data_IF_399680516369
#
_entry.id   IF_399680516369
#
_cell.length_a   1.000
_cell.length_b   1.000
_cell.length_c   1.000
_cell.angle_alpha   90.00
_cell.angle_beta   90.00
_cell.angle_gamma   90.00
#
_symmetry.space_group_name_H-M   'P 1'
#
loop_
_entity.id
_entity.type
_entity.pdbx_description
1 polymer ?
#
# COMPACT_ATOMS: atom_id res chain seq x y z
N UNK A 1 40.50 -11.10 -25.69
CA UNK A 1 38.88 -10.46 -25.74
C UNK A 1 38.54 -11.46 -24.94
N UNK A 2 37.87 -11.03 -23.68
CA UNK A 2 36.84 -12.06 -22.77
C UNK A 2 34.91 -11.22 -23.92
N UNK A 3 34.81 -12.23 -24.47
CA UNK A 3 33.56 -12.12 -24.78
C UNK A 3 32.80 -11.83 -23.75
N UNK A 4 31.88 -10.95 -23.52
CA UNK A 4 30.82 -11.15 -22.60
C UNK A 4 29.65 -11.27 -23.16
N UNK A 5 29.56 -12.71 -22.39
CA UNK A 5 28.30 -13.66 -22.50
C UNK A 5 26.71 -13.32 -21.43
N UNK A 6 26.70 -11.82 -22.06
CA UNK A 6 25.41 -11.37 -21.62
C UNK A 6 23.99 -12.03 -22.01
N UNK A 7 23.52 -13.00 -21.11
CA UNK A 7 22.60 -13.85 -21.80
C UNK A 7 21.86 -12.55 -21.79
N UNK A 8 20.58 -12.58 -22.90
CA UNK A 8 19.53 -12.02 -23.60
C UNK A 8 17.95 -12.00 -22.59
N UNK A 9 17.95 -11.33 -22.13
CA UNK A 9 16.73 -11.45 -21.06
C UNK A 9 15.78 -11.49 -21.80
N UNK A 10 14.41 -11.74 -22.21
CA UNK A 10 13.41 -11.24 -22.70
C UNK A 10 12.30 -10.42 -21.54
N UNK A 11 11.90 -9.12 -21.79
CA UNK A 11 11.32 -8.36 -20.74
C UNK A 11 10.05 -8.58 -20.84
N UNK A 12 8.97 -9.24 -22.02
CA UNK A 12 8.17 -9.06 -22.13
C UNK A 12 7.80 -10.59 -21.44
N UNK A 13 8.29 -11.77 -21.69
CA UNK A 13 7.75 -13.20 -21.70
C UNK A 13 8.10 -13.65 -20.27
N UNK A 14 9.21 -13.46 -19.55
CA UNK A 14 9.44 -13.50 -17.75
C UNK A 14 9.16 -12.44 -17.12
N UNK A 15 9.03 -11.67 -17.96
CA UNK A 15 8.29 -10.60 -16.68
C UNK A 15 6.88 -9.96 -15.76
N UNK A 16 7.15 -9.01 -15.38
CA UNK A 16 6.00 -8.37 -15.45
C UNK A 16 6.15 -6.59 -15.13
N UNK A 17 5.55 -5.50 -15.29
CA UNK A 17 5.72 -4.65 -15.08
C UNK A 17 5.42 -3.81 -13.50
N UNK A 18 6.32 -3.38 -13.09
CA UNK A 18 6.03 -2.57 -11.88
C UNK A 18 5.99 -1.11 -11.76
N UNK A 19 5.08 -0.44 -11.07
CA UNK A 19 4.94 0.79 -11.39
C UNK A 19 6.27 1.73 -10.63
N UNK A 20 6.97 2.49 -11.24
CA UNK A 20 8.22 3.11 -10.50
C UNK A 20 7.79 4.24 -9.32
N UNK A 21 7.19 4.20 -9.25
CA UNK A 21 6.12 5.47 -8.12
C UNK A 21 5.97 4.88 -6.89
N UNK A 22 6.03 3.15 -6.70
CA UNK A 22 6.17 2.21 -5.81
C UNK A 22 6.96 2.64 -4.69
N UNK A 23 8.22 2.82 -5.18
CA UNK A 23 9.32 2.99 -4.42
C UNK A 23 8.91 4.72 -3.83
N UNK A 24 8.40 5.55 -3.92
CA UNK A 24 8.10 7.27 -3.39
C UNK A 24 6.51 7.20 -2.76
N UNK A 25 6.22 6.03 -2.58
CA UNK A 25 4.57 5.96 -1.29
C UNK A 25 4.45 5.81 -0.36
N UNK A 26 6.36 6.06 0.07
CA UNK A 26 6.31 5.02 1.73
C UNK A 26 5.99 4.12 2.32
N UNK A 27 5.86 2.89 1.41
CA UNK A 27 5.57 1.81 1.82
C UNK A 27 6.86 0.94 2.12
N UNK A 28 6.49 -0.22 3.47
CA UNK A 28 7.34 -0.80 4.10
C UNK A 28 7.78 -2.13 2.86
N UNK A 29 8.81 -2.41 2.99
CA UNK A 29 9.49 -3.96 1.85
C UNK A 29 8.44 -5.00 2.14
N UNK A 30 7.63 -5.00 3.05
CA UNK A 30 6.50 -5.55 3.14
C UNK A 30 5.26 -5.65 2.21
N UNK A 31 5.09 -4.66 2.52
CA UNK A 31 3.85 -3.56 1.32
C UNK A 31 4.12 -3.62 0.19
N UNK A 32 5.38 -3.84 -0.26
CA UNK A 32 6.09 -3.26 -1.50
C UNK A 32 6.13 -4.82 -2.03
N UNK A 33 6.35 -6.19 -1.84
CA UNK A 33 6.48 -7.24 -1.86
C UNK A 33 5.16 -7.84 -2.52
N UNK A 34 4.27 -7.35 -1.40
CA UNK A 34 2.80 -8.06 -1.46
C UNK A 34 2.03 -7.29 -2.65
N UNK A 35 2.32 -6.12 -2.82
CA UNK A 35 1.64 -5.22 -3.90
C UNK A 35 2.34 -5.98 -5.61
N UNK A 36 3.76 -6.12 -5.26
CA UNK A 36 4.38 -6.83 -6.46
C UNK A 36 3.85 -8.10 -6.93
N UNK A 37 3.55 -9.01 -5.55
CA UNK A 37 3.25 -10.68 -5.79
C UNK A 37 1.84 -10.44 -6.18
N UNK A 38 0.86 -9.45 -5.90
CA UNK A 38 -0.78 -9.55 -6.39
C UNK A 38 -0.77 -9.09 -7.80
N UNK A 39 0.55 -7.86 -8.26
CA UNK A 39 0.45 -7.26 -9.47
C UNK A 39 0.54 -8.96 -10.75
N UNK A 40 1.65 -9.45 -9.79
CA UNK A 40 2.33 -10.55 -10.29
C UNK A 40 1.06 -11.44 -11.34
N UNK A 41 0.10 -11.92 -9.93
CA UNK A 41 -0.84 -12.40 -10.14
C UNK A 41 -2.02 -11.87 -11.13
N UNK A 42 -2.50 -10.59 -11.32
CA UNK A 42 -3.72 -10.17 -11.90
C UNK A 42 -3.52 -10.48 -13.53
N UNK A 43 -4.95 -10.70 -13.41
CA UNK A 43 -5.32 -10.69 -14.71
C UNK A 43 -5.24 -9.10 -15.39
N UNK A 44 -4.77 -9.21 -16.50
CA UNK A 44 -4.11 -8.14 -16.90
C UNK A 44 -5.57 -7.64 -17.90
N UNK A 45 -6.40 -7.59 -17.97
CA UNK A 45 -7.46 -7.04 -18.59
C UNK A 45 -8.54 -6.88 -17.55
N UNK A 46 -8.59 -7.48 -16.56
CA UNK A 46 -9.49 -7.36 -14.95
C UNK A 46 -8.82 -6.37 -14.08
N UNK A 47 -7.39 -6.53 -14.03
CA UNK A 47 -6.90 -6.26 -12.92
C UNK A 47 -6.96 -6.92 -11.62
N UNK A 48 -7.57 -7.95 -11.62
CA UNK A 48 -8.00 -8.53 -10.57
C UNK A 48 -7.25 -10.13 -9.78
N UNK A 49 -7.30 -10.63 -8.98
CA UNK A 49 -6.52 -11.73 -8.85
C UNK A 49 -7.22 -12.21 -7.22
N UNK A 50 -7.53 -13.47 -6.91
CA UNK A 50 -7.85 -13.65 -5.85
C UNK A 50 -6.59 -15.03 -4.99
N UNK A 51 -5.66 -14.84 -4.89
CA UNK A 51 -5.14 -15.60 -4.37
C UNK A 51 -5.35 -16.03 -2.92
N UNK A 52 -5.05 -17.17 -2.10
CA UNK A 52 -5.71 -16.92 -0.77
C UNK A 52 -4.45 -16.85 -0.08
N UNK A 53 -4.78 -16.28 1.21
CA UNK A 53 -3.86 -15.87 2.16
C UNK A 53 -2.80 -16.76 2.57
N UNK A 54 -3.41 -18.31 2.44
CA UNK A 54 -2.18 -18.94 2.29
C UNK A 54 -1.01 -19.37 1.39
N UNK A 55 -1.39 -19.07 -0.05
CA UNK A 55 -0.46 -19.07 -1.33
C UNK A 55 0.28 -17.93 -0.98
N UNK A 56 -0.39 -16.54 -1.10
CA UNK A 56 0.49 -14.97 -0.62
C UNK A 56 1.21 -15.56 0.31
N UNK A 57 1.21 -16.01 1.68
CA UNK A 57 2.26 -16.49 2.58
C UNK A 57 3.25 -17.62 1.97
N UNK A 58 2.97 -18.35 1.55
CA UNK A 58 4.18 -19.10 0.61
C UNK A 58 4.80 -18.36 -0.21
N UNK A 59 4.35 -17.70 -1.11
CA UNK A 59 5.22 -17.28 -2.41
C UNK A 59 5.91 -15.98 -1.33
N UNK A 60 5.79 -15.34 -0.86
CA UNK A 60 6.59 -14.20 0.21
C UNK A 60 6.69 -14.52 1.66
N UNK A 61 7.02 -15.85 2.19
CA UNK A 61 7.31 -16.46 3.26
C UNK A 61 6.91 -15.48 4.34
N UNK A 62 5.22 -15.42 4.26
CA UNK A 62 4.70 -14.50 5.42
C UNK A 62 3.87 -15.48 6.16
N UNK A 63 3.52 -15.19 7.54
CA UNK A 63 2.71 -15.68 8.31
C UNK A 63 1.72 -15.31 7.80
N UNK A 64 0.25 -15.93 7.94
CA UNK A 64 -1.14 -15.55 7.78
C UNK A 64 -1.47 -14.47 8.17
N UNK A 65 -1.43 -13.70 9.38
CA UNK A 65 -1.24 -12.82 10.38
C UNK A 65 -0.57 -11.34 9.41
N UNK A 66 0.29 -12.01 9.01
CA UNK A 66 1.28 -10.76 8.24
C UNK A 66 0.46 -10.60 7.05
N UNK A 67 0.42 -11.41 6.10
CA UNK A 67 -0.33 -11.26 4.83
C UNK A 67 -1.66 -10.41 5.65
N UNK A 68 -2.46 -10.52 6.47
CA UNK A 68 -3.58 -9.92 6.27
C UNK A 68 -2.99 -8.28 6.84
N UNK A 69 -2.06 -8.44 7.92
CA UNK A 69 -1.64 -6.71 7.78
C UNK A 69 -0.85 -6.09 7.20
N UNK A 70 -0.61 -6.54 5.62
CA UNK A 70 -0.05 -6.04 4.55
C UNK A 70 -1.23 -5.55 3.80
N UNK A 71 -2.22 -6.97 3.65
CA UNK A 71 -2.98 -6.25 2.52
C UNK A 71 -3.94 -5.26 3.49
N UNK A 72 -4.41 -5.20 4.46
CA UNK A 72 -4.94 -3.78 5.27
C UNK A 72 -4.31 -2.67 4.65
N UNK A 73 -2.98 -3.01 5.07
CA UNK A 73 -2.20 -1.76 4.79
C UNK A 73 -2.06 -1.02 3.29
N UNK A 74 -2.36 -1.98 2.06
CA UNK A 74 -2.34 -1.39 0.76
C UNK A 74 -3.55 -0.49 1.10
N UNK A 75 -4.54 -1.73 1.43
CA UNK A 75 -6.07 -0.77 1.33
C UNK A 75 -6.29 0.42 1.76
N UNK A 76 -5.72 0.69 2.93
CA UNK A 76 -5.40 2.05 3.70
C UNK A 76 -4.96 3.14 2.85
N UNK A 77 -4.06 2.53 2.10
CA UNK A 77 -2.88 3.84 1.36
C UNK A 77 -3.49 3.40 -0.37
N UNK A 78 -4.65 3.31 -0.67
CA UNK A 78 -5.72 3.25 -1.35
C UNK A 78 -4.62 2.40 -3.45
N UNK A 79 -3.89 1.61 -2.72
CA UNK A 79 -3.06 0.63 -3.80
C UNK A 79 -4.15 -0.40 -4.39
N UNK A 80 -4.71 -0.92 -3.58
CA UNK A 80 -5.89 -2.08 -3.99
C UNK A 80 -7.22 -1.85 -3.38
N UNK A 81 -8.11 -2.45 -3.72
CA UNK A 81 -9.66 -3.43 -3.22
C UNK A 81 -9.41 -4.35 -3.19
N UNK A 82 -10.33 -4.66 -2.12
CA UNK A 82 -10.69 -6.30 -1.53
C UNK A 82 -12.35 -6.34 -1.66
N UNK A 83 -12.59 -7.55 -1.87
CA UNK A 83 -13.98 -7.63 -1.74
C UNK A 83 -14.20 -9.38 -1.22
N UNK A 84 -15.22 -9.38 -0.42
CA UNK A 84 -15.28 -11.52 -0.15
C UNK A 84 -15.38 -11.83 -1.41
N UNK A 85 -15.37 -12.89 -1.45
CA UNK A 85 -15.92 -13.82 -2.78
C UNK A 85 -17.14 -14.93 -2.14
N UNK A 86 -18.18 -15.28 -3.33
CA UNK A 86 -18.71 -15.93 -2.81
C UNK A 86 -19.03 -17.44 -3.74
N UNK A 87 -19.24 -18.65 -3.30
CA UNK A 87 -19.47 -19.84 -4.03
C UNK A 87 -20.49 -20.39 -3.41
N UNK A 88 -21.59 -20.47 -4.64
CA UNK A 88 -22.40 -21.38 -4.93
C UNK A 88 -22.35 -23.00 -4.62
N UNK A 89 -23.03 -23.11 -3.81
CA UNK A 89 -22.63 -24.65 -2.88
C UNK A 89 -24.63 -25.10 -2.93
N UNK A 90 -24.66 -26.64 -3.19
CA UNK A 90 -25.82 -26.57 -3.07
C UNK A 90 -27.24 -26.63 -1.58
N UNK A 91 -26.34 -25.50 -0.56
CA UNK A 91 -27.14 -25.01 0.28
C UNK A 91 -27.52 -23.68 0.63
N UNK A 92 -27.14 -23.14 -1.07
CA UNK A 92 -26.84 -21.61 -1.70
C UNK A 92 -25.33 -21.02 -1.22
N UNK A 93 -25.73 -19.24 -1.64
CA UNK A 93 -24.03 -19.21 -1.45
C UNK A 93 -23.39 -18.90 0.00
N UNK A 94 -21.89 -19.61 0.04
CA UNK A 94 -21.46 -19.42 1.25
C UNK A 94 -20.04 -18.37 0.95
N UNK A 95 -19.81 -18.07 1.80
CA UNK A 95 -17.95 -17.38 1.31
C UNK A 95 -17.55 -18.30 1.32
N UNK A 96 -16.51 -17.81 -0.23
CA UNK A 96 -15.75 -18.79 -0.05
C UNK A 96 -14.48 -18.34 0.56
N UNK A 97 -13.83 -18.01 1.75
CA UNK A 97 -12.55 -17.58 2.28
C UNK A 97 -11.86 -17.06 2.01
N UNK A 98 -11.34 -16.83 0.48
CA UNK A 98 -10.35 -16.62 -0.39
C UNK A 98 -11.13 -14.91 -0.70
N UNK A 99 -10.27 -13.71 -1.03
CA UNK A 99 -10.95 -12.33 -1.62
C UNK A 99 -10.11 -12.10 -2.72
N UNK A 100 -11.01 -11.32 -3.58
CA UNK A 100 -10.96 -10.81 -4.54
C UNK A 100 -10.19 -9.67 -4.35
N UNK A 101 -9.19 -9.83 -5.05
CA UNK A 101 -8.19 -8.22 -5.43
C UNK A 101 -8.09 -7.59 -6.29
N UNK A 102 -8.47 -6.36 -6.13
CA UNK A 102 -8.44 -5.07 -7.26
C UNK A 102 -7.37 -4.49 -7.15
N UNK A 103 -6.34 -4.29 -8.15
CA UNK A 103 -4.98 -3.07 -8.25
C UNK A 103 -5.52 -2.17 -8.96
N UNK A 104 -5.65 -1.26 -7.89
CA UNK A 104 -6.18 0.09 -8.29
C UNK A 104 -5.28 0.92 -9.44
N UNK A 105 -5.55 1.86 -10.16
CA UNK A 105 -4.68 3.06 -10.44
C UNK A 105 -3.38 3.73 -9.64
N UNK A 106 -2.33 3.34 -9.95
CA UNK A 106 -1.36 4.11 -9.28
C UNK A 106 -1.27 5.55 -8.61
N UNK A 107 -2.33 6.30 -9.90
CA UNK A 107 -2.41 8.00 -9.67
C UNK A 107 -3.49 7.93 -8.41
N UNK A 108 -4.54 6.87 -8.01
CA UNK A 108 -5.16 7.27 -6.74
C UNK A 108 -4.00 7.05 -5.86
N UNK A 109 -3.58 6.25 -5.31
CA UNK A 109 -2.18 5.75 -4.21
C UNK A 109 -1.46 7.15 -4.37
N UNK A 110 -1.00 7.79 -5.78
CA UNK A 110 -0.33 8.86 -5.34
C UNK A 110 -1.16 9.90 -4.50
N UNK A 111 -2.16 10.53 -5.45
CA UNK A 111 -3.29 10.84 -4.69
C UNK A 111 -3.21 11.19 -3.27
N UNK A 112 -3.70 10.14 -2.79
CA UNK A 112 -3.92 9.63 -1.14
C UNK A 112 -2.83 10.35 -0.31
N UNK A 113 -1.42 9.41 -1.19
CA UNK A 113 -0.36 9.98 -0.18
C UNK A 113 0.08 11.21 0.01
N UNK A 114 -0.12 12.43 -1.32
CA UNK A 114 0.03 13.89 -1.28
C UNK A 114 -0.93 14.38 -0.32
N UNK A 115 -2.25 14.06 -0.16
CA UNK A 115 -3.13 14.70 0.65
C UNK A 115 -2.79 14.04 1.67
N UNK A 116 -2.31 13.02 2.32
CA UNK A 116 -1.95 13.01 3.57
C UNK A 116 -1.04 13.75 4.16
N UNK A 117 -0.04 13.93 3.33
CA UNK A 117 1.43 14.92 3.37
C UNK A 117 1.21 16.47 3.54
N UNK A 118 -0.64 16.78 2.69
CA UNK A 118 -0.57 17.96 2.86
C UNK A 118 -1.61 18.51 4.43
N UNK A 119 -2.19 17.13 4.76
CA UNK A 119 -2.89 17.20 6.16
C UNK A 119 -2.16 17.23 7.01
N UNK A 120 -0.79 16.37 7.07
CA UNK A 120 0.58 16.39 7.90
C UNK A 120 1.12 17.94 7.82
N UNK A 121 1.10 18.52 6.90
CA UNK A 121 1.95 19.79 6.65
C UNK A 121 0.73 21.03 7.85
N UNK A 122 -0.12 20.74 7.17
CA UNK A 122 -1.30 21.58 8.11
C UNK A 122 -1.66 21.31 9.98
N UNK A 123 -1.21 20.27 9.67
CA UNK A 123 -0.85 19.83 11.46
C UNK A 123 -0.09 20.37 12.22
N UNK A 124 0.98 20.48 11.62
CA UNK A 124 2.40 20.81 12.28
C UNK A 124 1.99 22.42 12.24
N UNK A 125 2.01 23.43 11.05
CA UNK A 125 1.70 24.60 11.33
C UNK A 125 0.84 24.88 12.31
N UNK A 126 -0.60 24.12 12.49
CA UNK A 126 -1.42 24.15 13.60
C UNK A 126 -0.55 24.04 14.95
N UNK A 127 0.11 23.00 14.92
CA UNK A 127 0.82 23.03 16.34
C UNK A 127 1.87 24.25 16.42
N UNK A 128 2.70 24.70 15.31
CA UNK A 128 3.29 25.40 15.58
C UNK A 128 2.72 26.93 16.26
N UNK A 129 1.77 27.30 15.57
CA UNK A 129 0.80 28.35 15.78
C UNK A 129 0.44 28.39 17.33
N UNK A 130 -0.10 27.20 17.47
CA UNK A 130 -0.25 27.26 19.28
C UNK A 130 0.47 27.54 20.02
N UNK A 131 1.64 26.67 19.59
CA UNK A 131 2.99 26.81 20.81
C UNK A 131 3.28 28.13 20.79
N UNK A 132 3.50 29.12 19.97
CA UNK A 132 3.87 30.55 19.59
C UNK A 132 2.86 31.37 20.42
N UNK A 133 1.46 30.82 20.31
CA UNK A 133 0.75 31.29 21.02
C UNK A 133 0.88 31.37 22.63
N UNK A 134 1.34 30.01 23.26
CA UNK A 134 1.30 29.71 24.73
C UNK A 134 2.24 30.60 24.96
N UNK A 135 3.67 30.39 23.96
CA UNK A 135 4.91 31.12 24.93
C UNK A 135 3.99 33.36 24.59
N UNK A 136 3.63 33.34 24.03
CA UNK A 136 3.62 35.00 24.47
C UNK A 136 2.48 35.03 25.17
N UNK A 137 1.40 34.17 25.79
CA UNK A 137 0.70 33.89 26.94
C UNK A 137 1.64 33.84 28.27
N UNK A 138 2.64 33.31 28.53
CA UNK A 138 3.53 33.15 29.33
C UNK A 138 4.65 34.35 29.52
N UNK A 139 4.62 34.68 28.33
CA UNK A 139 5.89 36.17 28.28
C UNK A 139 4.93 37.12 28.82
N UNK A 140 3.35 37.47 28.51
CA UNK A 140 2.63 38.56 29.00
C UNK A 140 2.57 37.84 30.07
N UNK A 141 2.40 37.11 31.14
CA UNK A 141 2.01 36.80 32.61
C UNK A 141 3.43 37.04 33.39
N UNK A 142 4.61 36.69 32.70
CA UNK A 142 6.03 37.25 33.24
C UNK A 142 5.92 38.50 33.59
N UNK A 143 5.70 39.55 32.45
CA UNK A 143 5.43 41.04 32.79
C UNK A 143 4.69 41.27 33.85
N UNK A 144 3.79 40.74 33.66
CA UNK A 144 2.12 41.30 34.60
C UNK A 144 2.73 41.02 36.52
N UNK A 145 3.76 39.89 36.20
CA UNK A 145 3.81 39.61 37.65
C UNK A 145 5.37 40.04 38.37
N UNK A 146 6.15 41.14 37.56
CA UNK A 146 7.08 41.73 37.72
C UNK A 146 7.05 43.34 38.50
#
# INVERSE_FOLDING_TARGET
MKKNHYQKRDPIKDYFPLPNEIFYLNLSYGEIAMYAYLLHCENRKSFQCYPSYKTIGEALNMSRNTVCKYVRALEGKELISTEPTNVLTKKGEKPNGNLLYTILPIEQAKQHYYNQQLKNMDRVIADSKYKKRIENLNLQSKKEAG
#
